data_IF_974723667513
#
_entry.id   IF_974723667513
#
_cell.length_a   1.000
_cell.length_b   1.000
_cell.length_c   1.000
_cell.angle_alpha   90.00
_cell.angle_beta   90.00
_cell.angle_gamma   90.00
#
_symmetry.space_group_name_H-M   'P 1'
#
loop_
_entity.id
_entity.type
_entity.pdbx_description
1 polymer ?
#
# COMPACT_ATOMS: atom_id res chain seq x y z
N UNK A 1 12.90 11.19 4.72
CA UNK A 1 11.96 10.25 4.57
C UNK A 1 11.29 10.00 3.31
N UNK A 2 10.82 8.32 3.29
CA UNK A 2 10.37 8.05 2.14
C UNK A 2 8.81 7.21 2.94
N UNK A 3 8.00 7.31 2.11
CA UNK A 3 6.83 7.08 1.96
C UNK A 3 6.10 5.65 0.92
N UNK A 4 6.25 4.56 1.35
CA UNK A 4 5.77 3.95 0.43
C UNK A 4 3.88 3.50 0.69
N UNK A 5 2.83 3.75 0.23
CA UNK A 5 1.60 3.16 0.02
C UNK A 5 1.71 1.48 -0.80
N UNK A 6 1.56 0.32 0.16
CA UNK A 6 1.37 -1.19 -0.56
C UNK A 6 0.23 -1.83 -0.58
N UNK A 7 -0.66 -2.17 -1.71
CA UNK A 7 -2.15 -2.22 -1.16
C UNK A 7 -2.55 -3.24 -2.37
N UNK A 8 -3.18 -4.27 -2.34
CA UNK A 8 -4.51 -4.36 -3.20
C UNK A 8 -5.49 -4.03 -3.66
N UNK A 9 -5.48 -3.69 -4.71
CA UNK A 9 -6.94 -3.00 -5.42
C UNK A 9 -8.19 -4.23 -5.68
N UNK A 10 -9.06 -4.28 -5.23
CA UNK A 10 -10.35 -5.26 -5.77
C UNK A 10 -11.39 -4.42 -7.18
N UNK A 11 -11.04 -4.87 -8.04
CA UNK A 11 -11.31 -4.36 -9.18
C UNK A 11 -13.31 -4.18 -8.75
N UNK A 12 -13.68 -4.73 -7.91
CA UNK A 12 -15.28 -4.19 -7.76
C UNK A 12 -15.73 -3.22 -6.62
N UNK A 13 -14.84 -2.80 -6.39
CA UNK A 13 -14.50 -2.02 -4.73
C UNK A 13 -14.14 -0.46 -5.32
N UNK A 14 -15.66 0.16 -5.59
CA UNK A 14 -15.08 2.32 -6.51
C UNK A 14 -14.47 2.46 -5.46
N UNK A 15 -14.84 2.75 -3.94
CA UNK A 15 -14.35 3.19 -2.65
C UNK A 15 -13.09 3.24 -2.78
N UNK A 16 -12.23 2.37 -2.71
CA UNK A 16 -10.66 2.25 -3.12
C UNK A 16 -10.18 2.75 -4.18
N UNK A 17 -10.77 3.05 -5.25
CA UNK A 17 -10.22 3.68 -6.31
C UNK A 17 -10.50 5.13 -6.69
N UNK A 18 -11.36 5.78 -5.56
CA UNK A 18 -11.58 7.44 -4.82
C UNK A 18 -10.26 7.54 -4.31
N UNK A 19 -9.74 6.73 -3.03
CA UNK A 19 -8.96 6.88 -1.93
C UNK A 19 -7.86 6.63 -2.38
N UNK A 20 -7.96 5.80 -3.76
CA UNK A 20 -5.77 6.08 -4.15
C UNK A 20 -6.35 7.55 -5.21
N UNK A 21 -6.92 7.46 -5.64
CA UNK A 21 -6.89 8.76 -6.57
C UNK A 21 -6.56 10.13 -5.59
N UNK A 22 -7.48 10.06 -4.63
CA UNK A 22 -7.14 11.48 -3.79
C UNK A 22 -5.78 11.57 -3.32
N UNK A 23 -5.41 9.97 -3.00
CA UNK A 23 -3.82 9.73 -1.87
C UNK A 23 -2.53 10.46 -3.46
N UNK A 24 -2.95 9.84 -4.67
CA UNK A 24 -1.92 10.10 -5.23
C UNK A 24 -2.16 11.94 -5.76
N UNK A 25 -3.49 12.69 -5.58
CA UNK A 25 -3.50 13.98 -6.02
C UNK A 25 -2.51 14.49 -4.88
N UNK A 26 -3.17 14.10 -3.54
CA UNK A 26 -2.27 14.23 -2.35
C UNK A 26 -0.99 14.30 -2.26
N UNK A 27 -0.29 13.31 -2.45
CA UNK A 27 1.26 13.09 -3.30
C UNK A 27 2.20 13.78 -4.02
N UNK A 28 0.92 14.79 -4.94
CA UNK A 28 1.30 15.25 -5.81
C UNK A 28 2.92 16.00 -5.71
N UNK A 29 3.71 16.09 -6.40
CA UNK A 29 4.82 16.73 -6.24
C UNK A 29 5.76 16.12 -5.21
N UNK A 30 5.51 15.54 -4.42
CA UNK A 30 5.95 14.71 -3.43
C UNK A 30 6.92 13.44 -3.94
N UNK A 31 8.24 13.49 -4.42
CA UNK A 31 9.19 12.86 -4.83
C UNK A 31 9.30 11.55 -3.86
N UNK A 32 9.45 11.86 -2.69
CA UNK A 32 9.41 10.80 -1.81
C UNK A 32 8.01 9.78 -1.24
N UNK A 33 7.29 10.18 -1.89
CA UNK A 33 5.51 9.18 -1.44
C UNK A 33 5.79 8.56 -3.19
N UNK A 34 5.89 6.66 -2.84
CA UNK A 34 5.50 5.99 -4.00
C UNK A 34 4.38 5.08 -3.49
N UNK A 35 3.69 4.91 -4.32
CA UNK A 35 2.10 3.74 -4.24
C UNK A 35 2.22 2.73 -4.96
N UNK A 36 2.11 1.84 -4.62
CA UNK A 36 2.73 0.69 -5.03
C UNK A 36 1.49 -0.50 -5.32
N UNK A 37 0.83 -1.03 -6.48
CA UNK A 37 -0.83 -1.52 -6.45
C UNK A 37 -0.33 -2.99 -7.08
N UNK A 38 -1.13 -3.91 -6.36
CA UNK A 38 -1.62 -5.21 -7.54
C UNK A 38 -1.03 -4.69 -9.20
N UNK A 39 -2.18 -3.81 -9.74
CA UNK A 39 -1.85 -3.15 -10.90
C UNK A 39 -0.35 -2.93 -11.38
N UNK A 40 0.14 -2.88 -10.80
CA UNK A 40 1.61 -2.20 -10.93
C UNK A 40 2.61 -3.94 -10.47
N UNK A 41 1.91 -4.87 -10.27
CA UNK A 41 2.75 -6.13 -10.63
C UNK A 41 3.42 -6.32 -8.71
N UNK A 42 2.84 -6.30 -7.81
CA UNK A 42 2.79 -5.93 -6.66
C UNK A 42 2.43 -7.29 -5.92
N UNK A 43 2.71 -8.10 -5.19
CA UNK A 43 2.00 -9.59 -4.65
C UNK A 43 2.59 -9.84 -3.58
N UNK A 44 2.68 -10.87 -3.08
CA UNK A 44 3.01 -11.40 -1.90
C UNK A 44 4.96 -10.91 -1.49
N UNK A 45 5.40 -11.31 -2.64
CA UNK A 45 6.79 -11.49 -2.46
C UNK A 45 7.13 -10.04 -2.53
N UNK A 46 6.61 -8.95 -3.33
CA UNK A 46 7.25 -7.27 -3.03
C UNK A 46 6.61 -7.03 -1.69
N UNK A 47 5.33 -7.15 -1.34
CA UNK A 47 4.63 -6.94 0.20
C UNK A 47 5.79 -7.40 1.18
N UNK A 48 6.48 -8.39 1.35
CA UNK A 48 7.48 -9.26 2.22
C UNK A 48 8.67 -8.23 2.03
N UNK A 49 9.12 -8.26 1.45
CA UNK A 49 10.26 -7.36 1.04
C UNK A 49 9.88 -6.20 2.10
N UNK A 50 9.06 -5.29 1.42
CA UNK A 50 8.89 -4.13 2.12
C UNK A 50 8.52 -4.22 3.84
N UNK A 51 7.98 -5.30 4.38
CA UNK A 51 7.84 -5.62 5.39
C UNK A 51 9.31 -5.80 6.32
N UNK A 52 9.95 -6.37 5.52
CA UNK A 52 11.54 -6.41 5.87
C UNK A 52 12.49 -5.48 5.82
N UNK A 53 12.38 -4.14 4.61
CA UNK A 53 13.42 -3.61 4.56
C UNK A 53 12.77 -2.88 4.76
N UNK A 54 12.03 -2.04 5.57
CA UNK A 54 11.29 -0.38 5.94
C UNK A 54 11.84 -0.47 7.41
N UNK A 55 12.33 0.47 7.73
CA UNK A 55 12.20 1.20 8.85
C UNK A 55 11.44 0.78 10.21
N UNK A 56 10.16 1.39 9.41
CA UNK A 56 8.81 1.39 10.20
C UNK A 56 7.41 0.70 9.26
N UNK A 57 6.73 0.54 9.58
CA UNK A 57 5.99 -0.39 9.15
C UNK A 57 4.30 0.07 9.71
N UNK A 58 3.49 0.74 8.69
CA UNK A 58 2.17 0.93 9.40
C UNK A 58 1.14 -0.10 8.61
N UNK A 59 0.41 -0.80 9.95
CA UNK A 59 -0.62 -1.68 9.84
C UNK A 59 -1.88 -1.07 9.92
N UNK A 60 -2.53 -0.03 9.35
CA UNK A 60 -3.98 0.27 10.47
C UNK A 60 -5.32 -0.59 10.05
N UNK A 61 -5.50 -1.62 9.34
CA UNK A 61 -6.61 -2.52 9.43
C UNK A 61 -7.12 -3.10 10.40
N UNK A 62 -7.97 -3.11 11.31
CA UNK A 62 -8.40 -3.44 12.27
C UNK A 62 -9.31 -4.75 12.61
N UNK A 63 -9.65 -5.67 11.31
CA UNK A 63 -10.51 -6.16 11.19
C UNK A 63 -10.17 -7.33 9.65
N UNK A 64 -8.81 -7.56 9.49
CA UNK A 64 -8.45 -8.89 8.94
C UNK A 64 -8.71 -10.00 8.87
N UNK A 65 -9.30 -11.06 8.60
CA UNK A 65 -9.39 -12.44 9.16
C UNK A 65 -8.25 -13.20 9.03
N UNK A 66 -6.78 -12.72 8.44
CA UNK A 66 -6.17 -13.95 8.03
C UNK A 66 -4.48 -12.84 8.19
N UNK A 67 -4.47 -11.92 8.99
CA UNK A 67 -3.63 -11.38 9.96
C UNK A 67 -1.67 -11.54 8.95
N UNK A 68 -1.96 -11.94 7.70
CA UNK A 68 -0.75 -12.23 6.95
C UNK A 68 0.18 -10.92 7.01
N UNK A 69 0.73 -10.39 7.93
CA UNK A 69 1.60 -9.55 7.77
C UNK A 69 2.99 -10.01 9.01
N UNK A 70 3.89 -10.57 8.53
CA UNK A 70 5.26 -11.07 9.27
C UNK A 70 5.60 -9.88 9.91
N UNK A 71 5.69 -10.37 11.39
CA UNK A 71 5.67 -9.37 12.47
C UNK A 71 7.36 -10.28 12.56
#
# INVERSE_FOLDING_TARGET
MQLALIGAMAGDDPERWELLDRGEEEGSGDTSMFVFTNLVGVGSMEVNVFQRGCDVVIQKSLREGFGLVVS
#
